data_IF_650531798978
#
_entry.id   IF_650531798978
#
_cell.length_a   1.000
_cell.length_b   1.000
_cell.length_c   1.000
_cell.angle_alpha   90.00
_cell.angle_beta   90.00
_cell.angle_gamma   90.00
#
_symmetry.space_group_name_H-M   'P 1'
#
loop_
_entity.id
_entity.type
_entity.pdbx_description
1 polymer ?
#
# COMPACT_ATOMS: atom_id res chain seq x y z
N UNK A 1 3.99 9.36 -19.16
CA UNK A 1 2.89 8.46 -19.08
C UNK A 1 2.48 8.48 -17.92
N UNK A 2 0.78 9.26 -17.84
CA UNK A 2 0.22 9.24 -16.61
C UNK A 2 0.30 8.57 -15.18
N UNK A 3 0.39 9.10 -14.20
CA UNK A 3 0.35 8.44 -12.84
C UNK A 3 -1.14 8.16 -12.88
N UNK A 4 -1.78 7.38 -13.28
CA UNK A 4 -3.39 6.81 -13.09
C UNK A 4 -3.17 5.70 -12.05
N UNK A 5 -3.99 6.05 -10.99
CA UNK A 5 -4.44 5.03 -10.15
C UNK A 5 -5.50 4.04 -10.29
N UNK A 6 -5.32 3.29 -10.49
CA UNK A 6 -6.13 1.68 -10.49
C UNK A 6 -6.88 1.27 -8.94
N UNK A 7 -8.43 1.15 -9.36
CA UNK A 7 -9.31 0.65 -8.54
C UNK A 7 -9.82 -0.79 -8.42
N UNK A 8 -9.14 -1.58 -7.24
CA UNK A 8 -9.74 -2.82 -7.42
C UNK A 8 -10.49 -3.29 -6.46
N UNK A 9 -11.51 -4.63 -6.50
CA UNK A 9 -12.43 -5.12 -5.54
C UNK A 9 -11.40 -5.83 -4.64
N UNK A 10 -11.64 -5.18 -2.81
CA UNK A 10 -11.25 -5.72 -2.47
C UNK A 10 -11.24 -7.36 -1.99
N UNK A 11 -12.65 -8.14 -2.16
CA UNK A 11 -12.63 -9.10 -2.44
C UNK A 11 -11.91 -10.16 -3.20
N UNK A 12 -12.03 -9.84 -4.47
CA UNK A 12 -11.71 -10.38 -5.26
C UNK A 12 -10.47 -10.22 -6.36
N UNK A 13 -9.92 -8.74 -5.81
CA UNK A 13 -8.92 -8.12 -6.37
C UNK A 13 -9.02 -8.00 -7.69
N UNK A 14 -10.39 -8.24 -8.49
CA UNK A 14 -10.01 -7.55 -10.19
C UNK A 14 -10.28 -6.25 -9.74
N UNK A 15 -9.53 -5.79 -11.02
CA UNK A 15 -9.90 -4.05 -11.42
C UNK A 15 -11.37 -3.82 -11.43
N UNK A 16 -11.44 -2.49 -11.50
CA UNK A 16 -12.93 -1.77 -11.68
C UNK A 16 -13.05 -1.31 -12.40
N UNK A 17 -12.11 -0.31 -12.49
CA UNK A 17 -12.22 1.30 -12.62
C UNK A 17 -11.00 2.04 -12.55
N UNK A 18 -10.30 3.02 -13.14
CA UNK A 18 -9.54 3.92 -13.19
C UNK A 18 -9.81 5.65 -12.56
N UNK A 19 -8.48 6.08 -12.19
CA UNK A 19 -8.92 7.44 -11.55
C UNK A 19 -9.47 8.26 -12.35
N UNK A 20 -9.75 8.37 -13.68
CA UNK A 20 -10.30 8.94 -15.11
C UNK A 20 -11.90 8.54 -14.63
N UNK A 21 -12.49 7.81 -14.06
CA UNK A 21 -13.91 7.88 -13.63
C UNK A 21 -14.49 8.87 -11.99
N UNK A 22 -13.12 9.18 -11.49
CA UNK A 22 -13.53 9.18 -9.69
C UNK A 22 -13.41 10.51 -10.09
N UNK A 23 -14.16 11.54 -9.15
CA UNK A 23 -14.44 12.87 -8.61
C UNK A 23 -14.57 12.89 -7.17
N UNK A 24 -14.63 14.61 -6.45
CA UNK A 24 -14.20 14.51 -5.39
C UNK A 24 -16.26 14.90 -5.10
N UNK A 25 -16.31 15.08 -3.67
CA UNK A 25 -18.12 14.91 -3.25
C UNK A 25 -18.18 16.76 -3.74
N UNK A 26 -17.19 17.38 -4.62
CA UNK A 26 -17.92 18.33 -5.51
C UNK A 26 -17.50 18.29 -6.79
N UNK A 27 -17.25 17.33 -7.34
CA UNK A 27 -17.10 16.86 -8.97
C UNK A 27 -15.99 17.23 -9.35
N UNK A 28 -14.88 17.40 -8.61
CA UNK A 28 -13.95 18.68 -9.16
C UNK A 28 -13.12 16.72 -9.71
N UNK A 29 -12.50 16.61 -10.82
CA UNK A 29 -11.62 15.31 -10.98
C UNK A 29 -10.38 14.76 -9.80
N UNK A 30 -10.07 13.87 -9.61
CA UNK A 30 -9.43 13.43 -9.07
C UNK A 30 -8.00 13.45 -9.23
N UNK A 31 -7.34 14.41 -7.96
CA UNK A 31 -6.07 15.06 -7.99
C UNK A 31 -4.89 14.04 -7.65
N UNK A 32 -4.52 12.86 -7.70
CA UNK A 32 -3.69 11.96 -7.13
C UNK A 32 -3.80 11.67 -5.94
N UNK A 33 -4.98 12.14 -4.91
CA UNK A 33 -4.66 11.78 -3.33
C UNK A 33 -5.80 11.13 -2.97
N UNK A 34 -5.74 10.47 -1.86
CA UNK A 34 -6.64 9.87 -1.12
C UNK A 34 -7.66 10.48 -0.81
N UNK A 35 -7.26 11.47 -0.25
CA UNK A 35 -8.09 12.60 0.55
C UNK A 35 -8.66 13.85 -0.29
N UNK A 36 -9.52 12.96 -1.13
CA UNK A 36 -10.37 14.53 -2.16
C UNK A 36 -11.94 14.61 -1.55
N UNK A 37 -12.14 14.89 -0.40
CA UNK A 37 -13.19 15.43 -0.01
C UNK A 37 -13.30 16.89 0.55
N UNK A 38 -14.36 17.19 0.25
CA UNK A 38 -14.82 18.75 1.35
C UNK A 38 -14.11 18.78 2.57
N UNK A 39 -13.76 19.85 3.06
CA UNK A 39 -12.92 20.47 3.94
C UNK A 39 -13.91 20.58 5.06
N UNK A 40 -15.13 20.89 5.11
CA UNK A 40 -15.92 20.76 6.06
C UNK A 40 -16.40 19.64 6.16
N UNK A 41 -16.67 18.47 5.46
CA UNK A 41 -16.94 16.79 6.02
C UNK A 41 -15.91 16.46 6.41
N UNK A 42 -16.23 16.19 7.78
CA UNK A 42 -15.25 15.42 8.78
C UNK A 42 -15.32 13.77 8.17
N UNK A 43 -16.18 13.10 7.48
CA UNK A 43 -16.32 11.82 7.39
C UNK A 43 -16.07 11.49 5.99
N UNK A 44 -15.05 10.95 5.52
CA UNK A 44 -14.40 10.36 3.75
C UNK A 44 -14.47 9.17 4.04
N UNK A 45 -15.77 8.50 4.11
CA UNK A 45 -15.86 7.29 4.11
C UNK A 45 -16.27 6.53 2.74
N UNK A 46 -16.45 6.95 1.26
CA UNK A 46 -16.82 6.65 0.19
C UNK A 46 -16.40 7.48 -0.94
N UNK A 47 -15.95 6.73 -1.88
CA UNK A 47 -15.50 7.28 -3.24
C UNK A 47 -16.78 7.99 -4.33
N UNK A 48 -16.59 9.08 -5.11
CA UNK A 48 -17.61 9.04 -5.43
C UNK A 48 -17.29 9.12 -7.52
N UNK A 49 -18.09 8.57 -8.23
CA UNK A 49 -17.55 8.34 -9.64
C UNK A 49 -18.47 9.20 -10.26
N UNK A 50 -17.98 10.21 -11.55
CA UNK A 50 -18.74 10.89 -12.23
C UNK A 50 -19.91 9.99 -13.51
N UNK A 51 -20.55 10.85 -13.85
CA UNK A 51 -22.23 9.99 -14.81
C UNK A 51 -21.82 9.96 -16.30
N UNK A 52 -20.59 10.71 -16.67
CA UNK A 52 -20.22 11.17 -17.89
C UNK A 52 -19.72 10.03 -18.53
N UNK A 53 -18.34 9.17 -17.81
CA UNK A 53 -17.66 7.91 -18.95
C UNK A 53 -17.43 7.34 -17.43
N UNK A 54 -18.69 6.08 -17.73
CA UNK A 54 -19.19 5.27 -16.48
C UNK A 54 -18.36 3.59 -17.75
N UNK A 55 -17.75 2.84 -16.95
CA UNK A 55 -17.58 1.52 -17.36
C UNK A 55 -18.10 0.75 -17.41
N UNK A 56 -18.29 -0.53 -18.37
CA UNK A 56 -19.55 -0.73 -18.90
C UNK A 56 -20.34 -1.76 -17.51
N UNK A 57 -19.65 -2.27 -16.77
CA UNK A 57 -20.60 -3.20 -15.93
C UNK A 57 -21.04 -2.10 -14.88
N UNK A 58 -20.49 -0.86 -15.03
CA UNK A 58 -21.56 0.20 -13.84
C UNK A 58 -22.78 0.79 -14.66
N UNK A 59 -22.16 0.95 -16.31
CA UNK A 59 -23.74 1.11 -17.07
C UNK A 59 -24.91 0.11 -16.66
N UNK A 60 -24.52 -1.18 -17.17
CA UNK A 60 -24.93 -2.70 -16.65
C UNK A 60 -25.97 -2.13 -15.49
N UNK A 61 -25.71 -2.15 -14.65
CA UNK A 61 -25.88 -2.29 -13.28
C UNK A 61 -27.25 -0.82 -13.28
N UNK A 62 -26.63 0.10 -13.80
CA UNK A 62 -27.79 1.65 -13.37
C UNK A 62 -28.83 1.26 -14.23
N UNK A 63 -28.78 0.84 -15.49
CA UNK A 63 -29.84 0.54 -16.72
C UNK A 63 -30.53 -0.40 -15.82
N UNK A 64 -30.45 -1.53 -14.99
CA UNK A 64 -30.82 -2.69 -14.41
C UNK A 64 -31.34 -1.82 -13.45
N UNK A 65 -31.23 -0.88 -12.21
CA UNK A 65 -31.95 -0.17 -11.68
C UNK A 65 -32.83 0.74 -12.17
N UNK A 66 -33.16 0.72 -13.49
CA UNK A 66 -33.88 2.79 -13.83
C UNK A 66 -33.10 3.77 -13.64
N UNK A 67 -32.11 3.85 -13.49
CA UNK A 67 -31.15 5.30 -12.94
C UNK A 67 -32.23 5.98 -11.79
N UNK A 68 -32.49 5.15 -10.96
CA UNK A 68 -33.37 5.88 -10.09
C UNK A 68 -32.47 5.73 -8.69
N UNK A 69 -32.37 4.46 -8.24
CA UNK A 69 -31.69 4.04 -7.14
C UNK A 69 -31.68 2.83 -6.86
N UNK A 70 -30.17 2.21 -6.39
CA UNK A 70 -30.18 0.83 -6.37
C UNK A 70 -28.55 0.65 -5.29
N UNK A 71 -27.93 -0.71 -5.60
CA UNK A 71 -26.98 -1.37 -5.31
C UNK A 71 -25.85 -1.48 -6.28
N UNK A 72 -24.79 -1.56 -5.78
CA UNK A 72 -23.38 -1.80 -6.49
C UNK A 72 -23.03 -3.31 -6.15
N UNK A 73 -22.61 -3.92 -7.22
CA UNK A 73 -21.89 -5.28 -6.73
C UNK A 73 -20.94 -5.20 -7.91
N UNK A 74 -19.77 -6.27 -7.34
CA UNK A 74 -18.42 -6.62 -8.31
C UNK A 74 -19.21 -7.67 -9.36
N UNK A 75 -19.00 -7.21 -10.52
CA UNK A 75 -19.34 -8.34 -11.59
C UNK A 75 -18.75 -9.98 -11.87
N UNK A 76 -17.74 -9.90 -10.72
CA UNK A 76 -16.87 -10.95 -10.87
C UNK A 76 -17.81 -12.36 -9.03
N UNK A 77 -16.82 -11.25 -8.00
CA UNK A 77 -17.70 -11.76 -6.61
C UNK A 77 -18.64 -11.84 -6.72
N UNK A 78 -19.44 -11.24 -6.82
CA UNK A 78 -20.99 -10.10 -6.73
C UNK A 78 -21.11 -9.69 -4.77
N UNK A 79 -19.60 -9.15 -4.41
CA UNK A 79 -19.82 -8.78 -3.11
C UNK A 79 -19.90 -7.26 -3.53
N UNK A 80 -20.69 -6.24 -2.48
CA UNK A 80 -21.37 -4.97 -2.53
C UNK A 80 -20.13 -3.75 -2.25
N UNK A 81 -20.33 -3.48 -3.07
CA UNK A 81 -19.75 -2.23 -3.09
C UNK A 81 -19.56 -1.07 -3.10
N UNK A 82 -21.20 -0.70 -3.49
CA UNK A 82 -21.37 1.10 -3.12
C UNK A 82 -22.65 0.74 -3.42
N UNK A 83 -23.42 1.78 -3.88
CA UNK A 83 -24.91 2.42 -4.29
C UNK A 83 -24.65 3.30 -5.43
N UNK A 84 -25.87 3.47 -6.21
CA UNK A 84 -26.14 5.12 -6.63
C UNK A 84 -27.81 5.58 -6.32
N UNK A 85 -27.82 7.14 -6.45
CA UNK A 85 -29.04 7.37 -5.79
C UNK A 85 -29.05 8.60 -6.71
N UNK A 86 -30.26 8.95 -7.90
CA UNK A 86 -29.97 9.94 -8.75
C UNK A 86 -31.67 10.78 -8.63
N UNK A 87 -32.58 10.47 -7.42
CA UNK A 87 -33.78 10.93 -6.65
C UNK A 87 -33.40 11.84 -5.44
N UNK A 88 -32.66 11.59 -4.72
CA UNK A 88 -32.62 12.07 -3.81
C UNK A 88 -31.77 13.62 -3.64
N UNK A 89 -30.94 13.92 -4.35
CA UNK A 89 -30.09 14.76 -4.49
C UNK A 89 -29.20 15.19 -3.63
N UNK A 90 -28.94 14.42 -2.59
CA UNK A 90 -27.94 14.75 -1.20
C UNK A 90 -27.10 15.86 -1.38
N UNK A 91 -27.43 16.61 -0.56
CA UNK A 91 -26.14 17.43 -0.51
C UNK A 91 -24.65 17.47 0.12
N UNK A 92 -23.82 17.93 -0.16
CA UNK A 92 -22.93 17.93 0.98
C UNK A 92 -22.85 18.86 1.83
N UNK A 93 -21.94 18.01 3.34
CA UNK A 93 -22.24 18.88 4.54
C UNK A 93 -21.95 20.74 4.07
N UNK A 94 -20.98 20.93 3.04
CA UNK A 94 -20.97 22.57 3.21
C UNK A 94 -22.40 23.10 2.83
N UNK A 95 -23.23 22.53 2.27
CA UNK A 95 -24.50 23.07 1.42
C UNK A 95 -24.29 23.81 0.20
N UNK A 96 -23.55 23.91 -0.20
CA UNK A 96 -23.22 24.77 -1.36
C UNK A 96 -23.03 23.34 -2.72
N UNK A 97 -22.83 22.59 -2.48
CA UNK A 97 -22.58 21.43 -3.41
C UNK A 97 -23.83 19.94 -3.49
N UNK A 98 -24.15 19.87 -4.86
CA UNK A 98 -24.95 18.41 -4.44
C UNK A 98 -23.99 17.26 -4.84
N UNK A 99 -23.56 16.10 -3.82
CA UNK A 99 -23.03 14.99 -3.73
C UNK A 99 -23.10 14.12 -4.98
N UNK A 100 -21.82 14.15 -5.74
CA UNK A 100 -22.48 12.81 -7.12
C UNK A 100 -23.24 11.74 -6.68
N UNK A 101 -24.27 11.33 -7.28
CA UNK A 101 -25.38 10.38 -7.63
C UNK A 101 -24.71 8.96 -7.45
N UNK A 102 -23.29 8.71 -7.72
CA UNK A 102 -22.50 7.03 -7.72
C UNK A 102 -21.52 7.45 -6.43
N UNK A 103 -21.82 5.96 -5.26
CA UNK A 103 -21.18 6.45 -4.58
C UNK A 103 -20.67 4.99 -4.56
N UNK A 104 -19.28 4.81 -4.16
CA UNK A 104 -18.61 3.36 -3.50
C UNK A 104 -18.06 3.08 -2.18
N UNK A 105 -18.09 2.01 -1.57
CA UNK A 105 -17.57 2.37 -0.14
C UNK A 105 -15.88 2.33 -0.40
N UNK A 106 -15.08 3.05 0.28
CA UNK A 106 -13.62 2.77 0.63
C UNK A 106 -13.02 1.58 1.01
N UNK A 107 -14.18 0.96 2.22
CA UNK A 107 -13.84 -0.35 2.65
C UNK A 107 -13.97 -1.41 1.75
N UNK A 108 -14.72 -1.34 0.51
CA UNK A 108 -14.68 -2.53 -0.36
C UNK A 108 -13.57 -2.30 -1.57
N UNK A 109 -13.06 -1.85 -1.54
CA UNK A 109 -12.34 -1.44 -2.74
C UNK A 109 -11.06 -1.05 -2.03
N UNK A 110 -9.64 -1.36 -2.77
CA UNK A 110 -8.31 -0.99 -2.90
C UNK A 110 -7.69 -0.09 -3.74
N UNK A 111 -7.28 0.89 -3.49
CA UNK A 111 -6.74 2.38 -4.66
C UNK A 111 -5.01 1.72 -4.57
N UNK A 112 -4.93 1.17 -5.68
CA UNK A 112 -3.33 1.25 -6.40
C UNK A 112 -3.05 2.20 -6.72
N UNK A 113 -2.34 3.38 -6.15
CA UNK A 113 -1.67 4.36 -6.43
C UNK A 113 -0.11 4.09 -6.48
N UNK A 114 0.53 3.45 -7.48
CA UNK A 114 1.69 3.63 -7.83
C UNK A 114 2.91 4.59 -7.28
N UNK A 115 2.93 5.07 -6.20
CA UNK A 115 3.68 5.53 -5.51
C UNK A 115 5.49 5.45 -6.56
N UNK A 116 5.70 6.52 -7.15
CA UNK A 116 7.08 6.11 -7.45
C UNK A 116 7.93 5.44 -6.75
N UNK A 117 8.43 4.12 -6.28
CA UNK A 117 9.28 3.54 -5.50
C UNK A 117 10.33 4.18 -5.58
N UNK A 118 10.76 5.17 -6.42
CA UNK A 118 12.02 6.19 -6.46
C UNK A 118 11.60 7.19 -5.49
N UNK A 119 10.75 7.51 -5.16
CA UNK A 119 10.80 8.66 -4.65
C UNK A 119 10.22 8.21 -2.58
N UNK A 120 9.64 6.88 -2.49
CA UNK A 120 10.17 6.26 -1.07
C UNK A 120 11.17 5.78 -1.12
N UNK A 121 11.85 5.34 -1.87
CA UNK A 121 13.62 5.05 -1.41
C UNK A 121 14.48 5.96 -1.61
N UNK A 122 14.18 7.53 -2.09
CA UNK A 122 14.57 8.84 -1.89
C UNK A 122 14.61 9.15 0.05
N UNK A 123 13.54 8.77 0.72
CA UNK A 123 13.22 9.40 2.11
C UNK A 123 13.23 7.92 2.92
N UNK A 124 13.55 6.70 2.60
CA UNK A 124 14.37 5.36 2.99
C UNK A 124 15.23 5.99 3.74
N UNK A 125 15.74 6.46 4.92
CA UNK A 125 16.97 6.58 4.76
C UNK A 125 17.73 5.52 4.76
N UNK A 126 18.54 5.22 3.87
CA UNK A 126 19.30 4.79 3.28
C UNK A 126 20.67 4.22 4.96
N UNK A 127 20.71 3.12 5.12
CA UNK A 127 21.89 3.15 6.48
C UNK A 127 22.84 3.73 5.69
N UNK A 128 23.59 4.96 6.46
CA UNK A 128 24.69 5.85 5.96
C UNK A 128 25.43 4.50 5.16
N UNK A 129 25.85 4.30 4.00
CA UNK A 129 26.30 3.30 3.57
C UNK A 129 27.96 4.05 4.03
N UNK A 130 28.37 3.63 5.30
CA UNK A 130 29.74 3.63 5.63
C UNK A 130 30.72 3.23 4.61
N UNK A 131 30.99 4.09 3.51
CA UNK A 131 32.44 3.40 2.88
C UNK A 131 32.89 1.98 3.04
N UNK A 132 33.16 1.46 2.00
CA UNK A 132 34.00 -0.05 2.51
C UNK A 132 35.31 0.70 2.37
N UNK A 133 35.80 1.33 3.44
CA UNK A 133 36.78 0.98 4.15
C UNK A 133 36.67 -0.38 4.73
N UNK A 134 38.00 -0.62 3.86
CA UNK A 134 38.51 -2.23 4.73
C UNK A 134 38.50 -1.96 6.33
N UNK A 135 37.69 -2.42 7.13
CA UNK A 135 36.69 -2.90 8.06
C UNK A 135 37.99 -2.65 8.86
N UNK A 136 38.63 -1.65 9.06
CA UNK A 136 40.00 -1.64 9.98
C UNK A 136 39.89 -2.53 11.21
N UNK A 137 40.81 -2.96 11.53
CA UNK A 137 41.07 -4.27 12.56
C UNK A 137 40.56 -3.43 14.25
N UNK A 138 40.47 -2.12 14.14
CA UNK A 138 40.23 -1.45 15.33
C UNK A 138 39.00 -0.92 15.81
N UNK A 139 37.74 -1.60 15.17
CA UNK A 139 36.37 -1.67 15.66
C UNK A 139 36.29 -2.15 16.85
N UNK A 140 37.03 -3.44 16.87
CA UNK A 140 37.05 -4.54 18.14
C UNK A 140 37.17 -3.62 19.32
N UNK A 141 38.40 -2.78 19.58
CA UNK A 141 39.00 -2.04 20.16
C UNK A 141 38.11 -1.05 21.15
N UNK A 142 37.23 -0.71 19.98
CA UNK A 142 36.04 0.31 20.60
C UNK A 142 34.55 0.07 21.32
N UNK A 143 34.51 -0.68 21.16
CA UNK A 143 32.93 -1.85 22.06
C UNK A 143 33.64 -1.75 23.29
N UNK A 144 32.20 -1.50 24.10
CA UNK A 144 32.08 -1.23 25.28
C UNK A 144 31.92 -2.31 25.60
N UNK A 145 32.00 -2.30 27.25
CA UNK A 145 32.65 -4.08 27.60
C UNK A 145 30.75 -4.95 27.42
N UNK A 146 29.74 -4.65 27.46
CA UNK A 146 28.76 -5.87 27.73
C UNK A 146 28.29 -5.93 26.02
N UNK A 147 28.94 -5.24 24.69
CA UNK A 147 28.72 -5.73 23.92
C UNK A 147 29.91 -6.42 23.36
N UNK A 148 31.10 -5.72 23.99
CA UNK A 148 32.35 -6.72 23.28
C UNK A 148 32.46 -8.40 23.85
N UNK A 149 31.67 -8.48 25.62
CA UNK A 149 31.68 -9.56 26.13
C UNK A 149 30.53 -10.57 24.93
N UNK A 150 29.28 -9.88 24.42
CA UNK A 150 28.10 -10.38 23.86
C UNK A 150 28.85 -11.20 22.26
N UNK A 151 29.67 -10.31 21.66
CA UNK A 151 29.92 -10.45 20.50
C UNK A 151 31.53 -11.63 20.67
N UNK A 152 32.39 -11.63 21.85
CA UNK A 152 32.94 -13.00 21.70
C UNK A 152 32.53 -14.17 21.91
N UNK A 153 31.39 -14.02 22.83
CA UNK A 153 30.65 -15.39 22.70
C UNK A 153 30.19 -15.51 21.51
N UNK A 154 29.85 -15.24 20.55
CA UNK A 154 29.35 -15.56 19.26
C UNK A 154 30.12 -15.46 18.30
N UNK A 155 31.72 -15.27 18.46
CA UNK A 155 32.89 -15.86 18.02
C UNK A 155 33.33 -17.22 18.23
N UNK A 156 33.32 -17.51 19.13
CA UNK A 156 33.70 -19.00 20.31
C UNK A 156 32.82 -19.53 19.71
N UNK A 157 31.24 -19.38 19.73
CA UNK A 157 30.18 -20.00 19.15
C UNK A 157 30.54 -20.41 17.40
N UNK A 158 31.43 -19.49 16.70
CA UNK A 158 31.70 -20.17 15.28
C UNK A 158 33.12 -20.04 15.29
N UNK A 159 33.55 -20.84 16.22
CA UNK A 159 34.99 -22.05 15.75
C UNK A 159 36.30 -20.67 15.84
N UNK A 160 35.85 -19.42 16.40
CA UNK A 160 37.08 -18.11 15.68
C UNK A 160 36.95 -17.30 15.32
N UNK A 161 35.33 -18.10 13.84
CA UNK A 161 35.33 -16.78 12.69
C UNK A 161 34.49 -15.83 13.25
N UNK A 162 34.70 -14.56 12.61
CA UNK A 162 33.82 -13.30 13.37
C UNK A 162 32.73 -13.98 12.01
N UNK A 163 31.40 -13.87 13.01
CA UNK A 163 29.81 -14.17 12.33
C UNK A 163 29.70 -12.99 11.47
N UNK A 164 30.02 -11.64 11.39
CA UNK A 164 29.49 -10.85 10.65
C UNK A 164 30.85 -10.23 9.76
N UNK A 165 32.13 -10.83 9.11
CA UNK A 165 32.85 -10.88 8.43
C UNK A 165 32.13 -11.69 7.42
N UNK A 166 31.47 -10.10 5.87
CA UNK A 166 31.00 -10.29 5.24
C UNK A 166 32.23 -11.21 3.95
N UNK A 167 32.10 -12.40 4.21
CA UNK A 167 32.86 -13.45 2.79
C UNK A 167 31.89 -13.07 1.57
N UNK A 168 32.94 -11.84 0.78
CA UNK A 168 32.88 -11.27 -0.34
C UNK A 168 33.37 -12.82 -1.20
N UNK A 169 32.17 -13.82 -1.86
CA UNK A 169 32.41 -14.81 -2.74
C UNK A 169 31.95 -16.10 -2.69
N UNK A 170 31.43 -16.40 -1.76
CA UNK A 170 30.57 -17.62 -1.85
C UNK A 170 29.14 -17.58 -1.93
N UNK A 171 28.54 -18.57 -2.49
CA UNK A 171 27.37 -18.11 -2.68
C UNK A 171 26.34 -18.44 -1.86
N UNK A 172 25.66 -17.43 -1.86
CA UNK A 172 24.49 -17.15 -0.51
C UNK A 172 23.72 -18.27 -0.07
N UNK A 173 23.51 -19.16 -0.84
CA UNK A 173 22.62 -20.35 -0.73
C UNK A 173 23.48 -21.22 0.76
N UNK A 174 25.04 -21.49 0.85
CA UNK A 174 25.82 -22.23 1.60
C UNK A 174 25.56 -21.28 3.38
N UNK A 175 25.94 -20.51 2.94
CA UNK A 175 25.68 -19.49 4.58
C UNK A 175 24.11 -19.47 4.75
N UNK A 176 23.06 -19.75 4.06
CA UNK A 176 22.15 -19.46 4.82
C UNK A 176 21.18 -21.09 5.44
N UNK A 177 22.16 -21.37 4.28
CA UNK A 177 21.52 -23.41 5.19
C UNK A 177 22.32 -23.41 6.44
N UNK A 178 23.43 -23.10 6.56
CA UNK A 178 24.21 -22.89 7.71
C UNK A 178 23.68 -22.55 8.54
N UNK A 179 23.12 -21.16 8.94
CA UNK A 179 22.63 -20.52 9.49
C UNK A 179 21.25 -21.07 10.18
N UNK A 180 20.46 -21.53 8.99
CA UNK A 180 18.95 -22.32 9.69
C UNK A 180 19.29 -23.73 9.59
N UNK A 181 20.53 -24.28 10.00
CA UNK A 181 20.89 -25.75 11.06
C UNK A 181 21.31 -25.17 12.45
N UNK A 182 22.14 -24.05 12.47
CA UNK A 182 22.79 -23.67 13.80
C UNK A 182 21.26 -23.64 14.55
N UNK A 183 20.09 -22.78 13.97
CA UNK A 183 18.48 -22.87 14.64
C UNK A 183 18.07 -23.94 15.10
N UNK A 184 18.23 -25.20 14.87
CA UNK A 184 17.49 -26.54 14.81
C UNK A 184 18.81 -27.20 15.79
N UNK A 185 19.04 -27.19 17.10
CA UNK A 185 18.77 -28.04 17.98
C UNK A 185 17.94 -27.34 19.31
N UNK A 186 17.09 -28.79 19.59
CA UNK A 186 16.38 -28.97 20.53
C UNK A 186 17.01 -28.19 22.02
N UNK A 187 16.12 -27.08 22.75
CA UNK A 187 16.05 -26.86 23.75
C UNK A 187 16.16 -28.26 25.31
N UNK A 188 16.68 -28.83 25.57
CA UNK A 188 16.52 -29.32 26.48
C UNK A 188 16.31 -28.47 28.11
#
# INVERSE_FOLDING_TARGET
MSDEAGFRCKKCRRTLFSSSHMVSSHGNPWSGHVAFSCPINKVDTVWYVRDENLPDWLLEQLDKGEWVKGKLYCPECKARLGSFDFVTGAKCDCDEFVLPPIHISKSRIDCDQTRKIASILEHIVQPPVTQRKEFCPSYFAELVDPTRARYEAKISMCDGVDPYTLCAGTDTTTAVELYYRLRRMPTS
#
